data_IF_498472889056
#
_entry.id   IF_498472889056
#
_cell.length_a   1.000
_cell.length_b   1.000
_cell.length_c   1.000
_cell.angle_alpha   90.00
_cell.angle_beta   90.00
_cell.angle_gamma   90.00
#
_symmetry.space_group_name_H-M   'P 1'
#
loop_
_entity.id
_entity.type
_entity.pdbx_description
1 polymer ?
#
# COMPACT_ATOMS: atom_id res chain seq x y z
N UNK A 1 -1.67 -12.23 -19.76
CA UNK A 1 -2.94 -11.60 -19.41
C UNK A 1 -3.72 -11.29 -20.30
N UNK A 2 -5.15 -11.30 -20.49
CA UNK A 2 -6.07 -10.39 -21.58
C UNK A 2 -6.31 -9.39 -21.31
N UNK A 3 -6.32 -8.89 -22.34
CA UNK A 3 -6.44 -7.05 -22.26
C UNK A 3 -7.61 -6.09 -23.27
N UNK A 4 -8.26 -5.53 -22.39
CA UNK A 4 -9.01 -4.91 -22.61
C UNK A 4 -9.12 -2.92 -23.10
N UNK A 5 -9.41 -2.36 -23.92
CA UNK A 5 -9.43 -0.74 -23.73
C UNK A 5 -9.82 -0.11 -22.78
N UNK A 6 -11.36 -0.83 -22.31
CA UNK A 6 -11.82 -0.53 -21.19
C UNK A 6 -12.68 -1.33 -20.28
N UNK A 7 -13.19 -0.88 -19.02
CA UNK A 7 -14.09 -1.94 -18.38
C UNK A 7 -14.87 -2.19 -19.11
N UNK A 8 -15.41 -1.22 -19.52
CA UNK A 8 -16.89 -1.34 -20.20
C UNK A 8 -16.75 -2.15 -21.40
N UNK A 9 -15.60 -2.42 -22.06
CA UNK A 9 -15.68 -3.29 -23.23
C UNK A 9 -15.54 -4.83 -22.39
N UNK A 10 -14.71 -4.71 -21.73
CA UNK A 10 -14.78 -6.28 -20.88
C UNK A 10 -16.37 -6.56 -20.47
N UNK A 11 -16.68 -6.14 -19.50
CA UNK A 11 -18.38 -6.47 -19.13
C UNK A 11 -19.08 -6.66 -20.45
N UNK A 12 -19.19 -6.01 -21.42
CA UNK A 12 -20.01 -6.04 -22.94
C UNK A 12 -19.93 -7.50 -23.51
N UNK A 13 -17.83 -7.78 -22.94
CA UNK A 13 -17.59 -8.80 -24.17
C UNK A 13 -17.57 -10.07 -23.14
N UNK A 14 -17.18 -10.00 -21.64
CA UNK A 14 -17.37 -11.31 -20.92
C UNK A 14 -18.97 -11.35 -20.19
N UNK A 15 -19.10 -10.26 -19.53
CA UNK A 15 -20.78 -10.52 -19.23
C UNK A 15 -20.58 -10.80 -17.57
N UNK A 16 -19.28 -10.75 -17.37
CA UNK A 16 -18.92 -12.11 -16.00
C UNK A 16 -20.00 -12.21 -14.49
N UNK A 17 -20.10 -13.42 -14.68
CA UNK A 17 -20.49 -13.85 -13.43
C UNK A 17 -19.97 -13.70 -11.73
N UNK A 18 -18.83 -13.92 -12.05
CA UNK A 18 -17.90 -13.96 -11.14
C UNK A 18 -17.12 -12.36 -11.06
N UNK A 19 -16.84 -11.81 -9.77
CA UNK A 19 -15.80 -10.81 -9.48
C UNK A 19 -14.65 -10.77 -10.61
N UNK A 20 -14.38 -9.63 -11.17
CA UNK A 20 -13.33 -9.55 -12.34
C UNK A 20 -12.45 -8.63 -11.59
N UNK A 21 -11.34 -8.84 -11.73
CA UNK A 21 -9.80 -7.75 -11.27
C UNK A 21 -9.39 -6.90 -12.17
N UNK A 22 -8.94 -6.11 -12.58
CA UNK A 22 -8.82 -5.25 -13.52
C UNK A 22 -7.54 -4.62 -12.69
N UNK A 23 -6.44 -4.40 -13.78
CA UNK A 23 -4.90 -4.18 -13.68
C UNK A 23 -4.79 -2.90 -14.37
N UNK A 24 -4.33 -1.81 -14.42
CA UNK A 24 -3.93 -0.90 -15.23
C UNK A 24 -2.38 -0.31 -14.71
N UNK A 25 -1.67 -1.29 -15.88
CA UNK A 25 -0.26 -1.09 -15.91
C UNK A 25 0.04 0.62 -15.97
N UNK A 26 -0.57 0.99 -16.23
CA UNK A 26 -0.22 3.44 -17.11
C UNK A 26 -0.55 3.85 -15.61
N UNK A 27 -1.36 3.48 -14.69
CA UNK A 27 -1.53 3.70 -13.47
C UNK A 27 -0.13 3.94 -12.59
N UNK A 28 0.49 2.52 -12.59
CA UNK A 28 1.72 2.15 -11.83
C UNK A 28 2.88 3.18 -12.55
N UNK A 29 2.91 3.36 -13.74
CA UNK A 29 3.98 3.36 -14.24
C UNK A 29 4.11 5.54 -14.12
N UNK A 30 2.80 5.88 -14.21
CA UNK A 30 2.55 7.48 -13.81
C UNK A 30 2.57 7.86 -12.03
N UNK A 31 2.49 6.77 -11.35
CA UNK A 31 2.93 7.03 -9.51
C UNK A 31 4.27 6.93 -9.74
N UNK A 32 4.66 5.99 -10.09
CA UNK A 32 6.25 5.26 -10.30
C UNK A 32 6.78 6.70 -11.00
N UNK A 33 6.81 7.27 -11.66
CA UNK A 33 7.47 8.15 -12.29
C UNK A 33 7.49 9.80 -11.64
N UNK A 34 6.31 9.87 -10.87
CA UNK A 34 5.88 10.92 -9.98
C UNK A 34 7.17 10.75 -8.46
N UNK A 35 6.95 9.61 -8.51
CA UNK A 35 7.71 9.67 -6.79
C UNK A 35 9.14 9.89 -7.17
N UNK A 36 9.55 8.75 -8.16
CA UNK A 36 11.36 9.18 -8.57
C UNK A 36 11.20 9.88 -9.04
N UNK A 37 10.82 11.29 -9.29
CA UNK A 37 10.99 12.61 -9.86
C UNK A 37 10.90 13.51 -8.91
N UNK A 38 10.07 13.06 -7.87
CA UNK A 38 9.80 14.31 -6.52
C UNK A 38 10.26 13.84 -5.20
N UNK A 39 10.25 12.27 -4.74
CA UNK A 39 11.04 12.07 -3.84
C UNK A 39 12.03 12.20 -3.73
N UNK A 40 12.92 12.99 -2.21
CA UNK A 40 14.66 13.45 -2.00
C UNK A 40 15.10 12.24 -2.13
N UNK A 41 14.97 10.67 -2.52
CA UNK A 41 15.36 9.73 -1.85
C UNK A 41 15.28 8.66 -2.61
N UNK A 42 15.19 7.62 -1.49
CA UNK A 42 15.43 6.19 -2.78
C UNK A 42 13.54 5.96 -2.16
N UNK A 43 13.02 4.94 -3.23
CA UNK A 43 11.96 4.19 -2.76
C UNK A 43 12.12 2.89 -2.86
N UNK A 44 11.21 2.47 -1.72
CA UNK A 44 11.50 0.51 -1.80
C UNK A 44 9.63 0.81 -2.21
N UNK A 45 9.57 -0.03 -2.92
CA UNK A 45 8.24 -0.83 -3.15
C UNK A 45 7.62 -1.61 -1.80
N UNK A 46 6.56 -1.19 -0.74
CA UNK A 46 6.34 -2.17 -0.07
C UNK A 46 5.42 -3.30 -0.71
N UNK A 47 6.26 -4.31 -0.69
CA UNK A 47 5.58 -5.81 -1.76
C UNK A 47 4.05 -6.57 -1.22
N UNK A 48 3.87 -6.25 0.22
CA UNK A 48 2.47 -6.85 0.86
C UNK A 48 1.67 -5.90 0.39
N UNK A 49 1.53 -4.67 -0.51
CA UNK A 49 -0.09 -3.74 -0.66
C UNK A 49 -0.49 -4.57 -2.07
N UNK A 50 0.87 -5.08 -2.92
CA UNK A 50 0.49 -6.24 -4.19
C UNK A 50 1.47 -7.15 -4.70
N UNK A 51 1.45 -7.93 -4.20
CA UNK A 51 2.48 -8.65 -4.67
C UNK A 51 2.04 -9.80 -5.98
N UNK A 52 1.16 -9.23 -6.64
CA UNK A 52 1.03 -9.71 -8.10
C UNK A 52 2.29 -9.81 -8.95
N UNK A 53 2.24 -10.97 -9.79
CA UNK A 53 3.06 -10.71 -10.73
C UNK A 53 3.52 -8.93 -11.98
N UNK A 54 2.11 -8.79 -12.58
CA UNK A 54 2.33 -8.02 -13.09
C UNK A 54 2.15 -6.51 -13.12
N UNK A 55 2.47 -6.42 -11.34
CA UNK A 55 2.67 -5.01 -10.56
C UNK A 55 4.09 -4.79 -10.49
N UNK A 56 4.74 -5.90 -9.60
CA UNK A 56 5.50 -6.18 -9.80
C UNK A 56 6.65 -5.87 -10.72
N UNK A 57 6.50 -6.85 -12.04
CA UNK A 57 7.34 -6.68 -13.45
C UNK A 57 6.85 -5.08 -13.35
N UNK A 58 5.41 -4.73 -13.44
CA UNK A 58 5.71 -3.14 -14.00
C UNK A 58 6.57 -1.88 -13.24
N UNK A 59 6.91 -2.44 -11.47
CA UNK A 59 6.97 -1.58 -11.08
C UNK A 59 8.83 -1.59 -11.37
N UNK A 60 9.24 -2.97 -11.81
CA UNK A 60 10.83 -3.02 -11.95
C UNK A 60 10.52 -2.32 -13.13
N UNK A 61 9.91 -2.62 -13.99
CA UNK A 61 10.40 -2.08 -15.50
C UNK A 61 10.59 -0.44 -15.67
N UNK A 62 9.37 0.04 -14.30
CA UNK A 62 9.36 1.79 -14.20
C UNK A 62 10.87 2.38 -13.71
N UNK A 63 11.56 1.25 -13.64
CA UNK A 63 12.62 1.44 -12.69
C UNK A 63 13.08 1.69 -10.93
N UNK A 64 11.87 0.87 -10.70
CA UNK A 64 12.03 0.51 -8.93
C UNK A 64 12.54 -0.87 -9.02
N UNK A 65 13.67 -0.61 -8.03
CA UNK A 65 14.81 -1.78 -8.11
C UNK A 65 15.23 -2.04 -6.62
N UNK A 66 14.42 -1.46 -5.32
CA UNK A 66 14.35 -1.63 -4.27
C UNK A 66 12.86 -2.06 -3.70
N UNK A 67 13.30 -2.76 -2.57
CA UNK A 67 11.96 -3.05 -2.47
C UNK A 67 11.68 -3.82 -0.60
N UNK A 68 10.71 -2.75 0.25
CA UNK A 68 10.91 -3.13 1.42
C UNK A 68 9.33 -5.28 1.32
N UNK A 69 10.34 -5.76 1.96
CA UNK A 69 9.74 -7.10 1.97
C UNK A 69 9.31 -7.57 3.06
N UNK A 70 8.33 -8.52 3.96
CA UNK A 70 7.86 -8.61 5.02
C UNK A 70 8.29 -10.48 5.52
N UNK A 71 8.51 -11.08 4.22
CA UNK A 71 8.30 -12.23 4.81
C UNK A 71 9.46 -13.01 3.37
N UNK A 72 9.80 -14.40 3.90
CA UNK A 72 10.43 -14.93 2.65
C UNK A 72 9.36 -15.37 1.14
N UNK A 73 8.47 -15.23 1.24
CA UNK A 73 7.56 -15.36 0.50
C UNK A 73 7.89 -14.60 -0.74
N UNK A 74 7.71 -12.97 -0.25
CA UNK A 74 7.80 -11.78 -0.63
C UNK A 74 9.27 -11.86 -1.54
N UNK A 75 10.20 -12.24 -0.57
CA UNK A 75 11.83 -12.25 -1.21
C UNK A 75 11.49 -13.06 -2.48
N UNK A 76 11.09 -14.18 -2.26
CA UNK A 76 11.01 -15.23 -3.54
C UNK A 76 10.77 -14.70 -4.98
N UNK A 77 9.24 -13.72 -4.50
CA UNK A 77 8.69 -12.82 -5.74
C UNK A 77 9.90 -12.38 -6.30
N UNK A 78 10.06 -11.22 -5.10
CA UNK A 78 11.31 -10.29 -6.21
C UNK A 78 12.53 -10.75 -6.59
N UNK A 79 13.06 -11.85 -6.26
CA UNK A 79 13.94 -12.94 -6.56
C UNK A 79 13.67 -13.06 -8.16
N UNK A 80 12.56 -13.96 -8.28
CA UNK A 80 12.05 -14.35 -9.32
C UNK A 80 11.95 -13.30 -10.59
N UNK A 81 11.80 -12.13 -10.21
CA UNK A 81 11.63 -11.02 -11.19
C UNK A 81 12.73 -10.22 -11.55
N UNK A 82 13.73 -9.94 -10.29
CA UNK A 82 14.55 -9.34 -10.65
C UNK A 82 15.64 -10.04 -9.73
N UNK A 83 16.58 -10.51 -9.80
CA UNK A 83 17.53 -11.57 -8.91
C UNK A 83 18.77 -10.65 -8.07
N UNK A 84 18.69 -9.18 -8.96
CA UNK A 84 19.75 -8.54 -8.16
C UNK A 84 19.16 -7.20 -7.72
N UNK A 85 17.89 -7.09 -8.02
CA UNK A 85 17.06 -6.18 -7.19
C UNK A 85 17.54 -6.09 -5.34
N UNK A 86 17.85 -4.71 -4.91
CA UNK A 86 17.83 -5.05 -3.67
C UNK A 86 16.74 -5.19 -2.48
N UNK A 87 16.60 -5.87 -1.82
CA UNK A 87 15.57 -6.49 -0.48
C UNK A 87 15.60 -5.86 1.12
N UNK A 88 14.90 -4.83 1.26
CA UNK A 88 15.05 -4.78 2.47
C UNK A 88 13.92 -5.94 3.25
N UNK A 89 14.51 -6.60 4.08
CA UNK A 89 13.75 -7.16 5.00
C UNK A 89 13.44 -6.24 6.21
N UNK A 90 12.09 -5.08 6.39
CA UNK A 90 11.30 -4.34 6.93
C UNK A 90 10.94 -5.46 8.39
N UNK A 91 9.98 -5.94 8.12
CA UNK A 91 9.37 -6.52 9.17
C UNK A 91 10.56 -6.45 10.61
N UNK A 92 10.09 -6.01 11.63
CA UNK A 92 10.50 -6.04 12.48
C UNK A 92 11.14 -7.28 13.62
N UNK A 93 9.96 -8.38 13.38
CA UNK A 93 9.67 -9.73 13.94
C UNK A 93 9.72 -11.26 13.02
N UNK A 94 10.82 -11.69 13.00
CA UNK A 94 11.27 -12.66 12.04
C UNK A 94 11.71 -14.19 12.86
N UNK A 95 11.36 -14.96 12.22
CA UNK A 95 11.25 -16.31 12.53
C UNK A 95 13.11 -16.64 12.17
N UNK A 96 13.63 -17.47 13.02
CA UNK A 96 15.63 -17.63 13.05
C UNK A 96 15.72 -18.02 12.02
N UNK A 97 14.43 -19.44 11.40
CA UNK A 97 14.82 -19.74 10.37
C UNK A 97 14.65 -18.64 9.03
N UNK A 98 13.43 -17.66 8.91
CA UNK A 98 13.47 -16.68 8.08
C UNK A 98 14.68 -16.10 7.75
N UNK A 99 15.33 -15.74 9.01
CA UNK A 99 16.28 -14.68 8.91
C UNK A 99 17.52 -15.33 7.81
N UNK A 100 18.25 -16.71 8.81
CA UNK A 100 18.58 -17.44 7.83
C UNK A 100 18.30 -18.16 6.33
N UNK A 101 17.64 -18.24 6.17
CA UNK A 101 17.06 -18.59 4.63
C UNK A 101 17.28 -17.13 4.01
N UNK A 102 16.99 -16.01 4.54
CA UNK A 102 16.78 -14.37 3.79
C UNK A 102 18.54 -14.70 3.65
N UNK A 103 19.43 -14.34 4.39
CA UNK A 103 20.36 -13.91 4.78
C UNK A 103 21.67 -15.17 3.12
N UNK A 104 21.61 -16.59 3.50
CA UNK A 104 22.37 -17.53 3.43
C UNK A 104 22.04 -18.00 1.96
N UNK A 105 20.68 -18.02 1.84
CA UNK A 105 20.04 -18.83 0.46
C UNK A 105 19.16 -17.44 -0.52
N UNK A 106 19.18 -15.83 -0.22
CA UNK A 106 18.87 -14.68 -0.65
C UNK A 106 20.01 -13.45 -0.60
N UNK A 107 20.87 -13.57 -0.03
CA UNK A 107 21.97 -12.66 0.09
C UNK A 107 20.84 -11.45 0.45
N UNK A 108 20.38 -11.21 1.81
CA UNK A 108 19.60 -10.25 1.93
C UNK A 108 20.28 -9.93 3.51
N UNK A 109 21.07 -8.46 3.15
CA UNK A 109 21.84 -8.13 4.36
C UNK A 109 21.12 -6.90 5.10
N UNK A 110 20.18 -6.48 4.87
CA UNK A 110 19.51 -5.89 5.87
C UNK A 110 18.08 -5.73 6.09
N UNK A 111 17.68 -5.98 7.20
CA UNK A 111 16.64 -6.34 8.32
C UNK A 111 16.81 -4.89 9.62
N UNK A 112 15.62 -5.22 9.71
CA UNK A 112 14.98 -3.99 10.90
C UNK A 112 14.64 -4.65 11.88
N UNK A 113 14.61 -4.30 13.23
CA UNK A 113 14.34 -4.62 14.29
C UNK A 113 13.86 -3.36 15.36
N UNK A 114 13.28 -3.78 16.09
CA UNK A 114 12.82 -2.81 17.29
C UNK A 114 12.81 -3.57 18.66
N UNK A 115 13.96 -4.55 18.99
CA UNK A 115 14.24 -4.83 20.43
C UNK A 115 15.70 -5.71 20.25
N UNK A 116 16.41 -5.81 21.64
CA UNK A 116 17.63 -5.93 21.97
C UNK A 116 17.30 -7.67 21.31
N UNK A 117 16.20 -8.32 21.32
CA UNK A 117 16.08 -9.94 21.29
C UNK A 117 16.20 -10.22 19.71
N UNK A 118 15.67 -9.14 19.20
CA UNK A 118 15.91 -9.28 17.58
C UNK A 118 16.63 -9.04 17.16
N UNK A 119 17.25 -8.17 17.69
CA UNK A 119 19.26 -7.80 17.09
C UNK A 119 20.15 -9.22 17.91
N UNK A 120 19.59 -10.07 18.49
CA UNK A 120 20.64 -11.02 19.39
C UNK A 120 20.02 -12.03 18.25
N UNK A 121 19.05 -12.06 17.80
CA UNK A 121 18.23 -13.40 17.16
C UNK A 121 18.49 -13.12 15.36
N UNK A 122 19.10 -11.90 15.02
CA UNK A 122 19.44 -11.67 13.44
C UNK A 122 21.13 -12.10 13.62
N UNK A 123 22.09 -11.58 14.86
CA UNK A 123 23.47 -11.70 15.02
C UNK A 123 23.75 -13.61 15.05
N UNK A 124 22.98 -14.34 15.66
CA UNK A 124 22.94 -15.70 15.87
C UNK A 124 22.65 -16.17 14.78
N UNK A 125 21.54 -15.61 13.61
CA UNK A 125 20.97 -16.53 12.73
C UNK A 125 21.69 -15.99 11.23
N UNK A 126 22.61 -15.51 11.59
CA UNK A 126 23.39 -14.87 10.18
C UNK A 126 24.85 -15.10 10.71
N UNK A 127 24.98 -15.98 11.61
CA UNK A 127 26.56 -16.42 11.79
C UNK A 127 27.87 -15.35 11.73
N UNK A 128 27.03 -14.21 13.39
CA UNK A 128 27.77 -13.05 13.33
C UNK A 128 28.67 -12.42 11.97
N UNK A 129 27.59 -12.46 11.22
CA UNK A 129 28.24 -11.71 9.89
C UNK A 129 28.77 -10.01 9.95
N UNK A 130 29.87 -9.58 9.60
CA UNK A 130 29.83 -8.15 9.48
C UNK A 130 29.02 -7.10 8.58
N UNK A 131 28.92 -7.55 7.52
CA UNK A 131 27.91 -6.81 6.43
C UNK A 131 27.16 -6.88 6.00
N UNK A 132 26.69 -6.96 7.76
CA UNK A 132 24.92 -6.16 8.08
C UNK A 132 24.74 -4.77 8.32
N UNK A 133 23.18 -4.44 7.13
CA UNK A 133 22.97 -3.06 7.33
C UNK A 133 21.18 -3.61 8.02
N UNK A 134 21.74 -2.87 9.46
CA UNK A 134 20.43 -2.96 10.39
C UNK A 134 19.51 -1.45 10.60
N UNK A 135 18.34 -1.71 10.52
CA UNK A 135 17.27 -0.73 10.67
C UNK A 135 16.83 -0.22 12.30
N UNK A 136 16.62 0.46 12.97
CA UNK A 136 16.18 0.36 14.32
C UNK A 136 14.86 1.14 14.05
N UNK A 137 13.70 -0.05 13.75
CA UNK A 137 12.52 0.99 14.03
C UNK A 137 11.88 1.85 15.51
N UNK A 138 11.28 3.19 15.25
CA UNK A 138 11.38 3.65 16.02
C UNK A 138 9.44 4.03 15.74
N UNK A 139 8.90 3.91 17.15
CA UNK A 139 7.55 4.22 17.38
C UNK A 139 7.43 5.61 17.46
N UNK A 140 6.25 6.35 16.46
CA UNK A 140 5.61 7.45 15.57
C UNK A 140 3.91 7.38 16.45
N UNK A 141 3.95 8.42 16.55
CA UNK A 141 2.36 8.90 16.01
C UNK A 141 2.02 8.51 15.41
N UNK A 142 0.54 8.00 15.04
CA UNK A 142 -0.30 7.64 13.47
C UNK A 142 -1.34 8.64 13.83
N UNK A 143 -1.73 9.35 14.59
CA UNK A 143 -2.99 9.78 15.12
C UNK A 143 -3.52 10.35 13.69
N UNK A 144 -3.08 11.17 12.66
CA UNK A 144 -3.68 11.39 11.29
C UNK A 144 -3.34 10.38 10.41
N UNK A 145 -3.13 9.01 10.55
CA UNK A 145 -3.78 8.11 9.85
C UNK A 145 -5.40 7.24 9.99
N UNK A 146 -5.80 7.12 8.94
CA UNK A 146 -6.91 6.27 8.79
C UNK A 146 -6.83 4.50 9.72
N UNK A 147 -5.59 4.34 9.20
CA UNK A 147 -5.31 2.65 9.77
C UNK A 147 -4.09 3.01 10.92
N UNK A 148 -3.94 2.81 11.87
CA UNK A 148 -2.70 3.14 13.17
C UNK A 148 -2.26 1.85 13.38
N UNK A 149 -0.82 1.82 12.91
CA UNK A 149 0.12 0.93 13.14
C UNK A 149 0.97 0.78 14.40
N UNK A 150 0.60 1.84 14.58
CA UNK A 150 1.74 2.41 16.34
C UNK A 150 1.84 1.52 17.63
N UNK A 151 0.43 0.64 17.70
CA UNK A 151 0.53 -0.30 18.65
C UNK A 151 1.15 -1.64 19.08
N UNK A 152 1.68 -1.88 17.58
CA UNK A 152 2.45 -3.44 17.34
C UNK A 152 3.62 -3.22 17.32
N UNK A 153 4.26 -2.20 17.14
CA UNK A 153 5.79 -2.31 15.87
C UNK A 153 6.40 -0.64 16.50
N UNK A 154 7.95 -0.78 17.09
CA UNK A 154 8.89 0.16 17.25
C UNK A 154 9.26 0.27 18.54
N UNK A 155 10.41 0.58 18.74
CA UNK A 155 10.84 1.05 20.11
C UNK A 155 10.76 2.42 20.55
N UNK A 156 10.79 2.50 21.78
CA UNK A 156 10.49 4.24 22.37
C UNK A 156 10.98 4.46 21.77
N UNK A 157 11.39 6.10 22.12
CA UNK A 157 12.86 6.74 21.89
C UNK A 157 13.92 6.58 22.76
N UNK A 158 13.76 6.21 24.65
CA UNK A 158 14.07 5.94 25.23
C UNK A 158 15.24 4.63 25.14
N UNK A 159 14.49 4.08 24.88
CA UNK A 159 14.87 2.29 24.35
C UNK A 159 15.70 2.50 22.79
N UNK A 160 15.46 2.97 21.73
CA UNK A 160 16.03 3.45 20.26
C UNK A 160 17.15 3.72 20.55
N UNK A 161 17.36 4.71 21.98
CA UNK A 161 19.08 5.33 21.83
C UNK A 161 19.78 4.76 21.99
N UNK A 162 19.10 3.29 23.07
CA UNK A 162 20.09 2.53 23.62
C UNK A 162 20.11 1.63 22.69
N UNK A 163 19.54 0.91 21.81
CA UNK A 163 19.34 -0.65 20.75
C UNK A 163 20.26 0.47 19.57
N UNK A 164 20.20 1.18 19.33
CA UNK A 164 21.11 1.80 17.97
C UNK A 164 22.46 1.91 18.55
N UNK A 165 23.10 2.09 19.82
CA UNK A 165 23.89 1.68 20.27
C UNK A 165 25.05 0.72 20.06
N UNK A 166 24.26 -0.52 20.36
CA UNK A 166 24.35 -2.16 19.94
C UNK A 166 24.22 -1.97 18.82
N UNK A 167 23.20 -1.91 17.23
CA UNK A 167 23.52 -2.43 16.59
C UNK A 167 24.83 -1.41 15.66
N UNK A 168 25.13 -0.61 16.29
CA UNK A 168 26.33 -0.26 15.00
C UNK A 168 27.62 -0.90 15.42
N UNK A 169 27.47 -1.79 16.95
CA UNK A 169 28.47 -2.34 17.17
C UNK A 169 28.40 -4.00 16.09
N UNK A 170 27.55 -4.26 15.49
CA UNK A 170 27.35 -5.54 14.90
C UNK A 170 26.41 -5.07 13.41
N UNK A 171 26.76 -3.68 12.93
CA UNK A 171 26.67 -4.12 11.65
C UNK A 171 27.47 -2.83 10.92
N UNK A 172 27.54 -3.06 9.56
CA UNK A 172 28.89 -2.31 8.88
C UNK A 172 28.05 -1.11 8.35
N UNK A 173 26.54 -0.74 8.29
CA UNK A 173 25.37 0.25 8.01
C UNK A 173 24.32 0.36 9.11
N UNK A 174 23.91 1.22 9.45
CA UNK A 174 22.88 1.49 10.33
C UNK A 174 21.94 2.62 9.93
N UNK A 175 20.95 2.12 10.17
CA UNK A 175 19.32 2.94 9.74
C UNK A 175 18.73 3.10 10.97
N UNK A 176 17.89 3.91 10.67
CA UNK A 176 17.09 4.58 11.71
C UNK A 176 15.00 4.83 10.94
N UNK A 177 14.57 3.80 11.04
CA UNK A 177 12.85 4.26 10.44
C UNK A 177 11.86 4.33 11.35
N UNK A 178 11.13 4.43 10.46
CA UNK A 178 9.60 5.07 11.25
C UNK A 178 8.41 4.52 9.74
N UNK A 179 7.02 4.80 10.76
CA UNK A 179 5.96 4.43 10.11
C UNK A 179 4.64 5.20 10.47
N UNK A 180 4.32 6.33 10.08
CA UNK A 180 3.22 7.15 10.13
C UNK A 180 2.09 6.38 10.24
N UNK A 181 1.61 5.36 9.97
CA UNK A 181 0.11 4.75 9.80
C UNK A 181 0.02 4.57 8.09
N UNK A 182 -1.19 3.90 8.28
CA UNK A 182 -1.78 3.74 6.58
C UNK A 182 -2.54 5.15 5.88
N UNK A 183 -2.58 5.18 4.82
CA UNK A 183 -3.55 6.38 4.59
C UNK A 183 -3.51 7.90 5.21
N UNK A 184 -1.87 8.20 5.65
CA UNK A 184 -1.79 9.36 6.23
C UNK A 184 -2.46 10.54 5.93
N UNK A 185 -3.28 11.22 6.48
CA UNK A 185 -3.95 12.49 5.65
C UNK A 185 -3.45 13.70 6.18
N UNK A 186 -1.98 13.73 6.58
CA UNK A 186 -1.48 14.77 7.23
C UNK A 186 -0.36 14.62 6.72
N UNK A 187 0.79 16.03 5.94
CA UNK A 187 1.96 15.67 6.14
C UNK A 187 3.13 15.96 7.22
N UNK A 188 2.16 17.05 8.16
CA UNK A 188 2.83 16.93 9.48
C UNK A 188 3.57 15.70 10.02
N UNK A 189 3.11 14.77 9.86
CA UNK A 189 3.23 13.49 10.39
C UNK A 189 4.73 13.03 10.50
N UNK A 190 4.94 13.35 9.06
CA UNK A 190 6.79 13.03 8.52
C UNK A 190 7.47 13.81 9.42
N UNK A 191 7.78 15.49 9.51
CA UNK A 191 8.45 16.57 10.40
C UNK A 191 8.48 15.54 11.84
N UNK A 192 7.02 15.00 12.39
CA UNK A 192 6.95 14.75 13.75
C UNK A 192 8.18 13.53 14.14
N UNK A 193 8.25 12.34 12.75
CA UNK A 193 8.65 11.04 12.77
C UNK A 193 10.34 11.49 12.80
N UNK A 194 10.35 12.39 11.91
CA UNK A 194 12.08 12.62 11.44
C UNK A 194 12.30 13.32 12.61
N UNK A 195 11.61 14.28 13.48
CA UNK A 195 12.23 14.90 14.80
C UNK A 195 12.67 13.64 15.70
N UNK A 196 11.75 12.91 16.14
CA UNK A 196 11.90 11.47 16.80
C UNK A 196 13.15 11.19 16.88
N UNK A 197 13.54 10.75 15.41
CA UNK A 197 15.09 11.10 14.82
C UNK A 197 15.97 11.32 15.06
N UNK A 198 15.78 13.08 14.97
CA UNK A 198 16.49 14.13 15.52
C UNK A 198 17.20 13.18 16.86
N UNK A 199 15.92 13.39 17.87
CA UNK A 199 16.37 13.03 19.52
C UNK A 199 17.20 12.28 19.53
N UNK A 200 17.08 10.96 18.97
CA UNK A 200 18.03 10.13 18.82
C UNK A 200 18.98 10.39 18.64
N UNK A 201 19.39 10.84 17.36
CA UNK A 201 20.76 11.42 17.18
C UNK A 201 21.59 12.25 17.56
N UNK A 202 20.61 13.03 18.42
CA UNK A 202 20.74 14.26 19.93
C UNK A 202 21.75 13.41 20.70
N UNK A 203 20.84 12.36 21.11
CA UNK A 203 20.87 12.12 22.49
C UNK A 203 22.29 10.98 22.46
N UNK A 204 22.32 10.34 21.57
CA UNK A 204 23.18 9.30 20.85
C UNK A 204 24.96 9.73 20.39
N UNK A 205 24.36 10.79 20.21
CA UNK A 205 25.88 11.30 19.03
C UNK A 205 26.35 10.47 17.71
N UNK A 206 24.80 9.21 17.32
CA UNK A 206 25.14 8.47 16.32
C UNK A 206 24.33 9.14 15.62
N UNK A 207 25.64 9.70 14.09
CA UNK A 207 24.61 9.88 12.33
C UNK A 207 24.29 8.53 11.73
N UNK A 208 22.87 7.88 11.54
CA UNK A 208 22.93 6.77 10.91
C UNK A 208 23.38 7.03 9.77
N UNK A 209 23.63 5.79 8.69
CA UNK A 209 23.76 5.54 7.34
C UNK A 209 22.41 6.23 6.32
N UNK A 210 21.06 5.70 6.91
CA UNK A 210 19.67 5.78 6.21
C UNK A 210 19.10 6.38 7.34
N UNK A 211 18.18 7.13 6.83
CA UNK A 211 16.64 7.45 7.72
C UNK A 211 15.30 7.02 6.97
N UNK A 212 14.82 6.10 7.19
CA UNK A 212 13.46 5.52 6.26
C UNK A 212 12.30 6.24 7.02
N UNK A 213 11.73 6.96 6.14
CA UNK A 213 10.68 7.46 6.75
C UNK A 213 8.99 6.59 6.69
N UNK A 214 9.31 5.76 6.28
CA UNK A 214 8.56 4.31 6.11
C UNK A 214 7.44 4.94 4.96
N UNK A 215 6.11 4.17 4.99
CA UNK A 215 5.23 4.59 4.08
C UNK A 215 4.28 5.55 4.40
N UNK A 216 2.48 4.73 4.31
CA UNK A 216 1.73 5.63 4.63
C UNK A 216 1.36 6.56 3.95
N UNK A 217 2.39 6.96 2.86
CA UNK A 217 1.99 7.72 1.61
C UNK A 217 0.55 7.36 1.05
N UNK A 218 -0.76 8.91 1.28
CA UNK A 218 -2.03 8.07 1.02
C UNK A 218 -2.36 7.97 -1.01
N UNK A 219 -3.87 7.06 -0.98
CA UNK A 219 -4.58 7.38 -2.24
C UNK A 219 -5.56 8.56 -1.94
N UNK A 220 -6.40 8.78 -3.28
CA UNK A 220 -7.51 9.69 -3.13
C UNK A 220 -8.79 8.42 -2.95
N UNK A 221 -9.85 8.73 -2.52
CA UNK A 221 -11.07 8.11 -2.02
C UNK A 221 -12.24 8.98 -1.78
N UNK A 222 -13.41 8.59 -2.56
CA UNK A 222 -14.40 9.86 -2.01
C UNK A 222 -14.37 11.06 -0.99
N UNK A 223 -14.04 9.88 0.27
CA UNK A 223 -14.33 10.73 1.46
C UNK A 223 -12.73 11.38 2.11
N UNK A 224 -12.14 10.55 1.47
CA UNK A 224 -10.92 10.83 2.13
C UNK A 224 -9.89 11.70 0.97
N UNK A 225 -9.80 12.79 0.64
CA UNK A 225 -8.95 13.68 -0.39
C UNK A 225 -7.58 14.19 0.79
N UNK A 226 -6.32 13.18 0.40
CA UNK A 226 -5.61 13.92 0.70
C UNK A 226 -4.76 15.22 0.24
N UNK A 227 -4.04 16.00 0.84
CA UNK A 227 -3.52 17.06 0.43
C UNK A 227 -2.40 16.75 -0.81
N UNK A 228 -2.00 16.96 -2.01
CA UNK A 228 -0.89 17.05 -3.21
C UNK A 228 0.23 16.55 -2.36
N UNK A 229 0.66 14.88 -3.04
CA UNK A 229 2.18 14.53 -2.37
C UNK A 229 3.43 15.26 -2.31
N UNK A 230 3.14 16.31 -3.35
CA UNK A 230 4.25 17.56 -2.72
C UNK A 230 4.62 18.14 -1.72
N UNK A 231 3.72 18.46 -0.84
CA UNK A 231 3.21 18.74 0.45
C UNK A 231 4.08 17.65 1.58
N UNK A 232 3.71 16.61 1.26
CA UNK A 232 4.42 15.48 1.82
C UNK A 232 6.09 15.03 1.79
N UNK A 233 6.53 15.55 0.68
CA UNK A 233 7.70 15.83 0.05
C UNK A 233 8.25 16.92 0.87
N UNK A 234 7.52 17.71 0.64
CA UNK A 234 8.07 19.41 1.23
C UNK A 234 8.39 19.20 3.10
N UNK A 235 7.43 18.65 3.25
CA UNK A 235 7.49 18.23 4.47
C UNK A 235 8.35 17.59 5.33
N UNK A 236 8.72 16.15 4.71
CA UNK A 236 10.13 15.88 4.90
C UNK A 236 11.36 16.36 5.27
N UNK A 237 11.44 17.15 3.55
CA UNK A 237 12.38 18.02 3.52
C UNK A 237 12.79 18.74 4.20
N UNK A 238 11.85 19.72 4.64
CA UNK A 238 11.68 20.67 6.10
C UNK A 238 12.10 20.16 7.43
N UNK A 239 11.67 18.73 7.51
CA UNK A 239 12.03 18.04 8.47
C UNK A 239 13.37 17.48 8.68
N UNK A 240 14.24 17.04 7.61
CA UNK A 240 15.59 16.81 7.84
C UNK A 240 16.47 17.78 6.93
N UNK A 241 16.18 18.68 6.99
CA UNK A 241 17.02 20.36 7.24
C UNK A 241 16.54 20.83 8.77
N UNK A 242 16.02 20.67 9.46
CA UNK A 242 15.75 20.66 11.08
C UNK A 242 17.00 20.12 12.03
N UNK A 243 16.98 18.70 11.19
CA UNK A 243 18.11 18.10 11.78
C UNK A 243 19.41 18.57 11.95
N UNK A 244 19.49 19.91 10.76
CA UNK A 244 21.36 20.72 11.10
C UNK A 244 22.56 19.47 10.86
N UNK A 245 22.30 18.19 10.34
CA UNK A 245 23.19 17.57 9.83
C UNK A 245 24.44 17.91 9.23
N UNK A 246 25.26 17.81 9.33
CA UNK A 246 26.75 18.60 8.41
C UNK A 246 26.38 17.62 7.18
N UNK A 247 26.24 15.69 7.39
CA UNK A 247 26.22 15.26 5.96
C UNK A 247 25.09 14.41 6.76
N UNK A 248 23.93 14.95 5.27
CA UNK A 248 22.77 13.98 4.93
C UNK A 248 22.69 12.76 5.43
N UNK A 249 22.10 11.68 5.92
CA UNK A 249 21.61 10.14 5.61
C UNK A 249 21.24 9.85 4.40
N UNK A 250 21.71 9.15 3.94
CA UNK A 250 20.49 8.50 2.80
C UNK A 250 19.44 8.25 3.00
N UNK A 251 18.36 9.15 2.47
CA UNK A 251 16.41 9.08 2.66
C UNK A 251 16.15 7.94 1.59
N UNK A 252 14.99 7.29 2.57
CA UNK A 252 14.57 6.08 2.02
C UNK A 252 13.05 6.13 2.23
N UNK A 253 11.98 5.86 1.12
CA UNK A 253 11.01 5.54 1.86
C UNK A 253 10.37 4.34 1.43
N UNK A 254 8.93 3.97 2.20
CA UNK A 254 8.13 2.52 1.65
C UNK A 254 7.03 2.88 0.91
N UNK A 255 6.60 3.99 0.09
CA UNK A 255 5.72 3.85 -0.43
C UNK A 255 4.96 2.52 -0.74
N UNK A 256 4.06 2.11 -0.51
CA UNK A 256 2.71 1.10 -0.89
C UNK A 256 1.30 1.52 -1.68
N UNK A 257 0.38 1.58 -0.94
CA UNK A 257 -0.65 2.36 -1.36
C UNK A 257 -0.72 3.39 -2.64
N UNK A 258 -0.04 4.30 -2.43
CA UNK A 258 0.20 5.65 -3.01
C UNK A 258 1.24 5.18 -4.22
N UNK A 259 2.08 3.80 -4.16
CA UNK A 259 2.12 3.34 -5.81
C UNK A 259 1.10 2.59 -6.59
N UNK A 260 0.33 2.14 -6.29
CA UNK A 260 -0.76 0.80 -7.14
C UNK A 260 -1.85 1.16 -7.01
N UNK A 261 -2.60 1.85 -5.48
CA UNK A 261 -4.11 2.20 -5.68
C UNK A 261 -5.04 2.06 -6.90
N UNK A 262 -4.26 2.97 -7.81
CA UNK A 262 -5.21 3.78 -8.74
C UNK A 262 -4.68 2.40 -10.16
N UNK A 263 -4.30 1.46 -9.61
CA UNK A 263 -3.75 0.55 -10.69
C UNK A 263 -4.79 -0.41 -10.58
N UNK A 264 -5.87 -0.77 -9.79
CA UNK A 264 -6.85 -1.91 -9.21
C UNK A 264 -8.52 -1.87 -9.31
N UNK A 265 -8.81 -2.27 -9.88
CA UNK A 265 -10.16 -2.27 -9.54
C UNK A 265 -10.89 -3.51 -10.20
N UNK A 266 -11.70 -4.05 -8.95
CA UNK A 266 -12.99 -4.72 -9.36
C UNK A 266 -14.53 -4.65 -10.12
N UNK A 267 -14.71 -5.31 -10.69
CA UNK A 267 -16.09 -5.10 -11.46
C UNK A 267 -17.12 -6.46 -10.26
N UNK A 268 -17.83 -5.67 -10.03
CA UNK A 268 -19.02 -6.57 -9.05
C UNK A 268 -20.38 -6.78 -9.86
N UNK A 269 -20.72 -7.97 -9.58
CA UNK A 269 -22.22 -7.66 -10.50
C UNK A 269 -23.31 -7.93 -9.29
N UNK A 270 -24.50 -7.18 -9.45
CA UNK A 270 -25.84 -6.81 -8.17
C UNK A 270 -26.86 -8.09 -8.35
N UNK A 271 -26.89 -8.75 -7.31
CA UNK A 271 -27.38 -9.79 -7.39
C UNK A 271 -29.03 -9.76 -7.11
N UNK A 272 -28.75 -8.55 -6.23
CA UNK A 272 -30.24 -8.34 -5.76
C UNK A 272 -30.22 -6.74 -5.04
N UNK A 273 -31.40 -6.09 -5.23
CA UNK A 273 -31.56 -4.50 -4.67
C UNK A 273 -32.86 -4.44 -3.65
N UNK A 274 -32.83 -4.27 -2.42
CA UNK A 274 -33.11 -3.72 -1.35
C UNK A 274 -33.22 -2.60 -1.31
N UNK A 275 -34.19 -1.79 -1.80
CA UNK A 275 -34.31 -0.01 -1.44
C UNK A 275 -32.80 0.50 -1.62
N UNK A 276 -32.19 0.79 -0.61
CA UNK A 276 -30.64 1.64 -0.42
C UNK A 276 -30.08 0.69 -0.17
N UNK A 277 -29.98 -0.84 -0.12
CA UNK A 277 -29.26 -1.85 0.03
C UNK A 277 -28.74 -2.86 -1.54
N UNK A 278 -27.43 -2.78 -2.10
CA UNK A 278 -26.96 -3.50 -3.28
C UNK A 278 -26.35 -5.40 -2.22
N UNK A 279 -27.08 -6.16 -2.74
CA UNK A 279 -26.21 -7.36 -2.93
C UNK A 279 -25.66 -7.66 -3.60
N UNK A 280 -23.98 -7.83 -3.99
CA UNK A 280 -23.24 -7.69 -5.32
C UNK A 280 -22.31 -9.62 -4.70
N UNK A 281 -21.61 -9.90 -5.60
CA UNK A 281 -21.03 -11.03 -5.73
C UNK A 281 -19.55 -11.08 -5.18
N UNK A 282 -18.76 -9.83 -4.73
CA UNK A 282 -18.01 -9.80 -3.97
C UNK A 282 -18.32 -8.73 -2.75
N UNK A 283 -17.11 -8.87 -1.96
CA UNK A 283 -17.56 -8.43 -0.15
C UNK A 283 -15.76 -8.14 0.62
N UNK A 284 -16.25 -8.33 1.60
CA UNK A 284 -15.49 -7.98 2.82
C UNK A 284 -14.44 -9.38 2.78
N UNK A 285 -14.80 -10.18 2.62
CA UNK A 285 -13.72 -11.39 2.33
C UNK A 285 -12.75 -11.94 1.06
N UNK A 286 -13.46 -11.07 0.32
CA UNK A 286 -12.88 -10.86 -1.28
C UNK A 286 -11.90 -9.53 -1.11
N UNK A 287 -12.04 -9.05 -2.31
CA UNK A 287 -11.46 -7.82 -2.40
C UNK A 287 -11.76 -6.60 -2.27
N UNK A 288 -12.95 -6.18 -1.21
CA UNK A 288 -13.49 -5.29 -0.34
C UNK A 288 -13.15 -5.19 1.20
N UNK A 289 -11.95 -5.98 1.86
CA UNK A 289 -11.63 -5.90 2.94
C UNK A 289 -11.49 -4.28 3.55
N UNK A 290 -10.83 -3.67 3.03
CA UNK A 290 -10.94 -2.21 3.41
C UNK A 290 -12.24 -1.63 3.44
N UNK A 291 -12.89 -2.03 2.86
CA UNK A 291 -14.32 -1.44 2.72
C UNK A 291 -15.27 -1.74 4.12
N UNK A 292 -15.12 -2.98 4.49
CA UNK A 292 -15.65 -3.30 6.29
C UNK A 292 -14.75 -3.09 6.90
N UNK A 293 -13.44 -2.83 7.02
CA UNK A 293 -12.50 -2.53 8.28
C UNK A 293 -11.12 -1.83 7.42
N UNK A 294 -10.77 -0.51 7.90
CA UNK A 294 -11.80 0.30 8.38
C UNK A 294 -12.57 1.30 7.81
N UNK A 295 -13.64 0.53 6.66
CA UNK A 295 -14.80 1.58 6.31
C UNK A 295 -14.45 2.65 5.48
N UNK A 296 -13.50 2.33 4.21
CA UNK A 296 -12.46 3.12 2.89
C UNK A 296 -14.11 2.98 2.38
N UNK A 297 -14.56 4.35 1.44
CA UNK A 297 -15.54 4.26 0.75
C UNK A 297 -15.12 4.26 -0.53
N UNK A 298 -14.96 3.53 -1.44
CA UNK A 298 -14.49 3.41 -2.63
C UNK A 298 -14.78 3.85 -4.02
N UNK A 299 -14.39 4.71 -4.80
CA UNK A 299 -14.65 5.11 -5.73
C UNK A 299 -15.69 4.25 -6.34
N UNK A 300 -16.94 4.88 -7.12
CA UNK A 300 -17.67 3.83 -7.85
C UNK A 300 -18.16 3.98 -8.90
N UNK A 301 -18.90 3.01 -9.78
CA UNK A 301 -19.38 3.80 -11.14
C UNK A 301 -19.92 2.07 -11.74
N UNK A 302 -21.15 2.92 -11.50
CA UNK A 302 -22.28 1.56 -12.76
C UNK A 302 -21.93 1.81 -14.26
N UNK A 303 -21.97 0.22 -14.24
CA UNK A 303 -21.87 -0.05 -16.01
C UNK A 303 -23.03 -1.30 -16.22
N UNK A 304 -23.75 -0.69 -16.94
CA UNK A 304 -24.73 -1.19 -17.96
C UNK A 304 -24.38 -2.10 -18.82
N UNK A 305 -24.52 -3.12 -19.05
CA UNK A 305 -24.31 -4.58 -20.24
C UNK A 305 -25.77 -4.44 -21.37
N UNK A 306 -25.20 -4.07 -22.93
CA UNK A 306 -26.44 -4.17 -23.91
C UNK A 306 -26.65 -2.61 -24.65
N UNK A 307 -27.39 -2.57 -25.92
CA UNK A 307 -27.72 -1.82 -26.81
C UNK A 307 -28.36 -1.01 -25.58
N UNK A 308 -29.42 -0.79 -25.01
CA UNK A 308 -30.35 0.30 -24.51
C UNK A 308 -29.82 0.88 -23.16
N UNK A 309 -28.82 1.49 -22.79
CA UNK A 309 -28.82 1.84 -21.51
C UNK A 309 -28.95 3.26 -20.89
N UNK A 310 -30.24 3.37 -20.25
CA UNK A 310 -30.96 4.55 -19.96
C UNK A 310 -30.18 4.29 -18.39
N UNK A 311 -28.73 4.82 -17.95
CA UNK A 311 -28.76 4.85 -16.82
C UNK A 311 -28.85 6.78 -16.21
N UNK A 312 -29.61 6.71 -15.23
CA UNK A 312 -29.93 7.51 -14.71
C UNK A 312 -29.09 8.89 -14.14
N UNK A 313 -29.00 10.53 -14.19
CA UNK A 313 -28.04 10.92 -13.77
C UNK A 313 -28.32 11.35 -11.89
N UNK A 314 -29.40 10.91 -11.71
CA UNK A 314 -29.61 11.02 -10.43
C UNK A 314 -29.34 10.10 -9.25
N UNK A 315 -28.19 10.54 -8.61
CA UNK A 315 -27.62 9.65 -7.64
C UNK A 315 -28.33 9.16 -6.36
N UNK A 316 -28.02 8.12 -5.70
CA UNK A 316 -28.43 7.71 -4.81
C UNK A 316 -27.31 7.11 -3.58
N UNK A 317 -27.49 6.94 -2.45
CA UNK A 317 -26.45 6.79 -1.69
C UNK A 317 -26.89 4.95 -1.48
N UNK A 318 -25.84 4.14 -1.36
CA UNK A 318 -26.26 2.81 -1.15
C UNK A 318 -25.04 2.22 -0.56
N UNK A 319 -25.69 1.08 0.55
CA UNK A 319 -24.83 0.31 1.40
C UNK A 319 -24.74 -1.17 0.14
N UNK A 320 -23.20 -1.73 0.68
CA UNK A 320 -22.86 -3.01 -0.29
C UNK A 320 -22.91 -4.17 0.98
N UNK A 321 -23.76 -5.40 0.63
CA UNK A 321 -23.69 -6.57 1.01
C UNK A 321 -22.85 -7.68 0.26
N UNK A 322 -21.75 -8.18 0.60
CA UNK A 322 -21.07 -8.94 0.12
C UNK A 322 -21.77 -10.94 0.17
N UNK A 323 -21.67 -11.57 -0.53
CA UNK A 323 -22.37 -12.77 -1.24
C UNK A 323 -21.83 -13.62 0.29
N UNK A 324 -21.20 -13.72 1.58
CA UNK A 324 -20.91 -14.90 2.34
C UNK A 324 -22.41 -14.64 3.43
N UNK A 325 -22.58 -15.60 3.79
CA UNK A 325 -23.64 -15.96 5.35
C UNK A 325 -22.99 -15.25 6.26
N UNK A 326 -21.86 -14.60 6.56
CA UNK A 326 -21.14 -13.42 7.63
C UNK A 326 -21.98 -12.59 7.51
N UNK A 327 -22.80 -11.89 8.83
CA UNK A 327 -23.12 -10.85 9.07
C UNK A 327 -22.04 -9.24 8.65
N UNK A 328 -20.40 -9.79 8.95
CA UNK A 328 -19.95 -9.35 8.86
C UNK A 328 -19.31 -8.63 7.57
N UNK A 329 -19.83 -9.68 6.25
CA UNK A 329 -20.04 -9.17 5.10
C UNK A 329 -20.57 -7.83 4.31
N UNK A 330 -20.49 -6.80 5.11
CA UNK A 330 -21.03 -5.75 5.34
C UNK A 330 -19.99 -4.25 4.73
N UNK A 331 -20.23 -3.56 4.08
CA UNK A 331 -19.39 -2.62 3.65
C UNK A 331 -20.32 -1.22 4.14
N UNK A 332 -20.37 -0.39 4.65
CA UNK A 332 -21.32 0.61 5.35
C UNK A 332 -20.97 1.98 4.36
N UNK A 333 -21.55 2.54 3.13
CA UNK A 333 -21.61 3.19 2.72
C UNK A 333 -21.53 5.11 2.77
N UNK A 334 -21.62 5.93 2.19
CA UNK A 334 -22.50 6.28 1.13
C UNK A 334 -21.44 5.88 -0.87
N UNK A 335 -22.06 5.28 -1.15
CA UNK A 335 -21.48 4.29 -2.18
C UNK A 335 -22.75 5.64 -3.24
N UNK A 336 -22.14 6.53 -3.92
CA UNK A 336 -22.97 6.98 -4.61
C UNK A 336 -23.13 6.45 -6.55
N UNK A 337 -24.30 5.94 -6.70
CA UNK A 337 -24.90 5.42 -7.54
C UNK A 337 -25.90 5.54 -8.73
N UNK A 338 -26.29 5.91 -9.85
CA UNK A 338 -27.48 6.01 -10.08
C UNK A 338 -28.60 5.20 -9.53
N UNK A 339 -29.39 5.86 -9.35
CA UNK A 339 -30.84 5.56 -9.12
C UNK A 339 -31.72 4.35 -9.02
N UNK A 340 -31.18 3.99 -10.60
CA UNK A 340 -31.76 3.15 -11.50
C UNK A 340 -31.05 1.71 -11.62
N UNK A 341 -30.13 1.48 -10.13
CA UNK A 341 -29.51 0.42 -10.50
C UNK A 341 -30.11 -0.92 -9.94
N UNK A 342 -30.06 -1.49 -10.76
CA UNK A 342 -30.65 -2.85 -10.71
C UNK A 342 -29.90 -4.22 -10.71
N UNK A 343 -30.81 -5.67 -10.43
CA UNK A 343 -30.04 -6.65 -10.79
C UNK A 343 -29.28 -6.74 -12.02
N UNK A 344 -28.38 -7.61 -12.00
CA UNK A 344 -27.37 -7.66 -13.30
C UNK A 344 -26.76 -6.26 -14.08
N UNK A 345 -26.99 -5.78 -13.03
CA UNK A 345 -26.07 -4.68 -13.24
C UNK A 345 -24.87 -4.57 -12.69
N UNK A 346 -23.39 -3.84 -13.53
CA UNK A 346 -22.37 -4.35 -13.24
C UNK A 346 -21.53 -2.80 -12.29
N UNK A 347 -20.78 -2.39 -11.31
CA UNK A 347 -20.19 -2.20 -11.13
C UNK A 347 -18.79 -2.29 -10.75
N UNK A 348 -18.21 -0.73 -11.35
CA UNK A 348 -16.57 -1.22 -11.32
C UNK A 348 -16.22 -0.16 -9.56
N UNK A 349 -15.61 -0.87 -8.84
CA UNK A 349 -15.06 0.01 -7.36
C UNK A 349 -13.23 -0.39 -7.88
N UNK A 350 -13.21 1.07 -7.58
CA UNK A 350 -11.40 1.48 -8.11
C UNK A 350 -10.74 1.54 -6.73
N UNK A 351 -9.79 2.22 -6.94
CA UNK A 351 -8.83 2.14 -5.77
C UNK A 351 -7.91 0.88 -5.23
N UNK A 352 -8.47 -0.59 -5.81
CA UNK A 352 -8.49 -1.56 -5.12
C UNK A 352 -6.99 -2.18 -5.53
N UNK A 353 -5.75 -1.91 -6.28
CA UNK A 353 -4.44 -2.02 -6.70
C UNK A 353 -3.89 -1.99 -5.37
N UNK A 354 -4.29 -1.70 -4.07
CA UNK A 354 -3.89 -1.98 -2.87
C UNK A 354 -4.50 -2.44 -2.20
N UNK A 355 -3.89 -3.77 -0.80
CA UNK A 355 -4.94 -4.92 -0.70
C UNK A 355 -5.87 -5.54 -1.40
N UNK A 356 -6.74 -4.71 -1.96
CA UNK A 356 -7.74 -5.59 -2.91
C UNK A 356 -7.34 -7.74 -3.56
N UNK A 357 -6.00 -7.27 -3.82
CA UNK A 357 -5.91 -8.55 -3.87
C UNK A 357 -5.14 -9.94 -2.65
N UNK A 358 -4.45 -9.46 -1.69
CA UNK A 358 -4.11 -9.46 -0.59
C UNK A 358 -4.61 -10.58 0.53
N UNK A 359 -5.75 -9.58 0.63
CA UNK A 359 -6.91 -9.80 1.88
C UNK A 359 -7.55 -11.15 1.68
N UNK A 360 -7.95 -11.13 0.38
CA UNK A 360 -8.74 -12.81 -0.28
C UNK A 360 -8.71 -13.67 0.45
N UNK A 361 -9.88 -14.19 0.53
CA UNK A 361 -10.52 -15.48 1.66
C UNK A 361 -10.49 -16.37 0.35
N UNK A 362 -10.87 -17.58 0.58
CA UNK A 362 -11.84 -18.44 0.03
C UNK A 362 -13.09 -18.97 0.96
N UNK A 363 -13.56 -18.06 1.91
CA UNK A 363 -14.78 -18.44 2.43
C UNK A 363 -15.89 -18.53 1.47
N UNK A 364 -16.63 -19.21 2.21
CA UNK A 364 -17.62 -19.89 1.27
C UNK A 364 -17.70 -20.08 -0.09
N UNK A 365 -16.84 -20.39 -0.29
CA UNK A 365 -16.19 -20.24 -2.15
C UNK A 365 -16.02 -19.49 -3.25
N UNK A 366 -16.90 -18.39 -2.05
CA UNK A 366 -17.37 -17.34 -2.95
C UNK A 366 -15.63 -16.30 -3.21
N UNK A 367 -14.91 -16.94 -4.60
CA UNK A 367 -13.34 -16.72 -4.97
C UNK A 367 -13.68 -16.42 -6.47
N UNK A 368 -12.75 -15.85 -6.79
CA UNK A 368 -12.46 -15.53 -8.59
C UNK A 368 -11.10 -15.18 -8.31
N UNK A 369 -10.38 -15.96 -9.56
CA UNK A 369 -8.86 -15.52 -10.17
C UNK A 369 -9.26 -15.08 -11.50
N UNK A 370 -10.13 -14.39 -11.86
CA UNK A 370 -10.35 -13.51 -13.43
C UNK A 370 -9.69 -12.39 -13.03
N UNK A 371 -8.74 -11.80 -13.71
CA UNK A 371 -7.69 -10.88 -13.56
C UNK A 371 -7.36 -10.38 -15.05
N UNK A 372 -7.35 -9.55 -15.61
CA UNK A 372 -7.31 -8.39 -16.57
C UNK A 372 -6.69 -6.97 -16.90
N UNK A 373 -6.23 -7.10 -17.95
CA UNK A 373 -5.47 -5.59 -17.90
C UNK A 373 -6.70 -4.50 -18.88
N UNK A 374 -6.56 -3.38 -18.40
CA UNK A 374 -7.33 -2.85 -18.69
C UNK A 374 -6.61 -1.01 -19.32
N UNK A 375 -6.95 -0.48 -20.22
CA UNK A 375 -6.12 0.79 -20.75
C UNK A 375 -6.93 1.81 -20.04
N UNK A 376 -8.72 2.04 -19.98
CA UNK A 376 -9.09 3.01 -19.30
C UNK A 376 -8.51 3.83 -18.22
N UNK A 377 -8.41 5.44 -17.99
CA UNK A 377 -8.09 5.64 -16.70
C UNK A 377 -8.72 5.45 -15.22
N UNK A 378 -8.03 5.19 -13.91
CA UNK A 378 -8.57 5.10 -12.89
C UNK A 378 -9.78 5.96 -12.33
N UNK A 379 -11.11 5.97 -11.48
CA UNK A 379 -12.12 6.67 -11.07
C UNK A 379 -11.70 7.95 -10.83
N UNK A 380 -10.57 7.88 -9.65
CA UNK A 380 -10.01 8.64 -9.54
C UNK A 380 -8.45 8.78 -9.40
N UNK A 381 -7.49 9.99 -9.12
CA UNK A 381 -6.14 9.96 -9.11
C UNK A 381 -5.68 11.32 -8.27
N UNK A 382 -4.67 10.75 -7.90
CA UNK A 382 -3.51 11.54 -7.45
C UNK A 382 -3.02 12.54 -8.35
N UNK A 383 -2.33 11.65 -9.79
CA UNK A 383 -1.52 11.60 -10.70
C UNK A 383 -2.31 12.55 -11.79
N UNK A 384 -3.38 12.50 -11.98
CA UNK A 384 -3.76 12.90 -13.17
C UNK A 384 -5.12 14.17 -12.73
N UNK A 385 -4.66 15.53 -12.72
CA UNK A 385 -5.85 16.24 -12.58
C UNK A 385 -7.11 16.27 -13.15
N UNK A 386 -7.19 16.03 -14.46
CA UNK A 386 -8.15 16.15 -14.98
C UNK A 386 -9.44 14.78 -14.89
N UNK A 387 -8.80 13.69 -13.49
CA UNK A 387 -9.57 12.68 -13.37
C UNK A 387 -10.48 13.35 -12.21
N UNK A 388 -9.68 14.25 -11.15
CA UNK A 388 -11.27 14.55 -9.76
C UNK A 388 -12.10 15.29 -10.33
N UNK A 389 -11.94 16.03 -11.40
CA UNK A 389 -12.86 17.37 -11.89
C UNK A 389 -14.22 16.52 -11.99
N UNK A 390 -14.72 15.28 -12.52
CA UNK A 390 -15.64 14.46 -12.93
C UNK A 390 -16.30 13.98 -11.62
N UNK A 391 -15.18 13.68 -10.42
CA UNK A 391 -16.24 13.18 -9.35
C UNK A 391 -16.55 14.58 -8.67
N UNK A 392 -16.35 15.48 -8.22
CA UNK A 392 -16.46 16.54 -7.72
C UNK A 392 -17.95 16.81 -8.10
N UNK A 393 -18.30 16.99 -9.06
CA UNK A 393 -19.21 17.56 -9.48
C UNK A 393 -20.65 16.57 -9.90
N UNK A 394 -20.90 15.59 -9.25
CA UNK A 394 -21.95 14.44 -9.37
C UNK A 394 -22.63 14.48 -8.46
#
# INVERSE_FOLDING_TARGET
>A
MQKFKSVEELVNQLKPDKPVYCIRKNSILSASNYFQKKFPGKILYAVKTNPHYDVVKTLIKSGIDQFDVASIEEIKIIRKFSPSAKCFYMHTVKSKESISEAYFKYGIKTFALDTKDELIKIIENTDNAKDLELFVRVAVSNEHAEIDLSKKFGALNSEASGLLRLVKQHSSKIGLSFHVGSQCMHPISYTKGITEIGNIIKKTKIVPNYINVGGGFPSVYPDLIPQSLNNYFDEIKKGLENLKLNNLPEIICEPGRALVAESGSTIVRVNLRKKQKLYINDGTYGTLFDAGTPNIVFPSKMIRGGSNKIISKKLTAFDFYGPTCDSMDYMKGPFLLPNNIKENDYIELGQLGSYGLTFRTQFNGFYSNEIYEVEDSPIMSLYDKNTNKATLVA
#
